data_IF_885820698565
#
_entry.id   IF_885820698565
#
_cell.length_a   1.000
_cell.length_b   1.000
_cell.length_c   1.000
_cell.angle_alpha   90.00
_cell.angle_beta   90.00
_cell.angle_gamma   90.00
#
_symmetry.space_group_name_H-M   'P 1'
#
loop_
_entity.id
_entity.type
_entity.pdbx_description
1 polymer ?
#
# COMPACT_ATOMS: atom_id res chain seq x y z
N UNK A 1 5.64 1.34 -21.26
CA UNK A 1 6.07 1.50 -22.88
C UNK A 1 4.25 0.66 -23.38
N UNK A 2 4.75 -0.60 -22.62
CA UNK A 2 3.38 -1.60 -23.20
C UNK A 2 3.26 -2.77 -21.46
N UNK A 3 2.10 -3.28 -21.61
CA UNK A 3 2.02 -4.28 -20.76
C UNK A 3 2.53 -5.51 -21.24
N UNK A 4 3.65 -5.83 -20.20
CA UNK A 4 4.19 -7.49 -19.90
C UNK A 4 3.32 -8.09 -19.38
N UNK A 5 3.18 -9.31 -20.02
CA UNK A 5 3.06 -10.77 -19.71
C UNK A 5 4.83 -11.35 -19.47
N UNK A 6 4.38 -12.66 -18.83
CA UNK A 6 5.69 -13.50 -19.06
C UNK A 6 6.26 -13.82 -20.17
N UNK A 7 4.93 -14.04 -21.12
CA UNK A 7 5.06 -14.45 -22.49
C UNK A 7 6.03 -13.39 -23.56
N UNK A 8 5.29 -11.97 -23.21
CA UNK A 8 5.58 -10.99 -23.92
C UNK A 8 7.51 -10.47 -23.32
N UNK A 9 7.49 -10.66 -22.17
CA UNK A 9 8.81 -10.27 -21.34
C UNK A 9 9.71 -11.14 -22.36
N UNK A 10 9.94 -12.93 -22.19
CA UNK A 10 10.47 -13.32 -22.86
C UNK A 10 10.94 -13.31 -24.10
N UNK A 11 9.42 -13.03 -24.89
CA UNK A 11 9.44 -12.47 -26.07
C UNK A 11 10.62 -11.32 -26.76
N UNK A 12 10.08 -10.12 -25.73
CA UNK A 12 11.50 -8.97 -25.69
C UNK A 12 12.68 -9.46 -25.72
N UNK A 13 13.12 -10.03 -23.93
CA UNK A 13 14.16 -10.21 -24.10
C UNK A 13 15.21 -11.11 -24.97
N UNK A 14 14.04 -12.29 -25.42
CA UNK A 14 14.85 -13.12 -26.58
C UNK A 14 15.11 -12.74 -28.07
N UNK A 15 14.27 -11.43 -28.54
CA UNK A 15 14.42 -10.27 -29.14
C UNK A 15 15.13 -9.31 -29.20
N UNK A 16 15.88 -9.07 -28.42
CA UNK A 16 16.59 -8.18 -27.68
C UNK A 16 18.29 -9.23 -27.71
N UNK A 17 18.32 -10.15 -27.24
CA UNK A 17 19.47 -10.73 -26.98
C UNK A 17 19.95 -11.39 -28.85
N UNK A 18 19.08 -11.61 -29.81
CA UNK A 18 18.91 -12.49 -31.22
C UNK A 18 19.60 -10.76 -31.91
N UNK A 19 18.66 -9.77 -31.55
CA UNK A 19 19.42 -8.59 -32.01
C UNK A 19 20.85 -8.06 -31.59
N UNK A 20 21.29 -7.74 -30.65
CA UNK A 20 22.60 -7.83 -29.65
C UNK A 20 23.50 -9.20 -30.52
N UNK A 21 23.65 -10.23 -30.58
CA UNK A 21 23.67 -11.36 -31.44
C UNK A 21 24.32 -11.01 -32.60
N UNK A 22 23.40 -11.02 -33.36
CA UNK A 22 23.60 -10.59 -34.74
C UNK A 22 24.65 -9.34 -34.91
N UNK A 23 24.03 -8.52 -34.37
CA UNK A 23 24.95 -7.05 -34.96
C UNK A 23 26.70 -7.20 -34.53
N UNK A 24 26.68 -8.26 -32.68
CA UNK A 24 28.05 -8.09 -32.46
C UNK A 24 28.77 -9.52 -33.26
N UNK A 25 28.39 -10.12 -34.20
CA UNK A 25 29.14 -11.28 -35.00
C UNK A 25 29.94 -10.46 -36.13
N UNK A 26 31.22 -11.12 -36.24
CA UNK A 26 32.51 -10.41 -37.09
C UNK A 26 32.22 -9.85 -38.59
N UNK A 27 31.32 -10.49 -39.00
CA UNK A 27 30.58 -9.48 -40.70
C UNK A 27 29.90 -8.43 -40.10
N UNK A 28 29.13 -7.73 -39.16
CA UNK A 28 28.71 -6.75 -38.78
C UNK A 28 29.46 -5.62 -38.02
N UNK A 29 30.25 -6.26 -37.00
CA UNK A 29 30.80 -5.34 -36.15
C UNK A 29 30.19 -4.42 -35.36
N UNK A 30 29.01 -3.75 -35.69
CA UNK A 30 28.30 -2.79 -35.31
C UNK A 30 28.47 -2.78 -33.90
N UNK A 31 28.71 -1.30 -33.21
CA UNK A 31 28.53 -1.17 -31.66
C UNK A 31 27.11 -1.05 -31.23
N UNK A 32 26.45 -1.88 -30.64
CA UNK A 32 24.97 -1.68 -30.42
C UNK A 32 24.78 -1.56 -28.88
N UNK A 33 23.94 -0.23 -28.34
CA UNK A 33 23.44 -0.49 -27.22
C UNK A 33 22.84 -1.25 -26.62
N UNK A 34 22.82 -2.01 -25.85
CA UNK A 34 21.51 -3.28 -24.93
C UNK A 34 20.75 -2.38 -24.71
N UNK A 35 20.76 -0.88 -23.71
CA UNK A 35 19.56 -0.17 -23.79
C UNK A 35 18.30 -0.30 -24.97
N UNK A 36 19.23 0.53 -25.59
CA UNK A 36 18.30 0.72 -26.92
C UNK A 36 17.65 -0.45 -27.69
N UNK A 37 18.67 -1.51 -27.51
CA UNK A 37 18.04 -3.00 -27.96
C UNK A 37 17.08 -3.43 -27.40
N UNK A 38 17.07 -3.77 -26.02
CA UNK A 38 15.90 -3.80 -25.11
C UNK A 38 14.83 -3.05 -25.14
N UNK A 39 14.84 -1.69 -25.24
CA UNK A 39 13.61 -0.63 -24.96
C UNK A 39 12.82 -0.63 -26.54
N UNK A 40 13.58 -1.42 -27.65
CA UNK A 40 13.22 -1.42 -29.17
C UNK A 40 12.58 -2.98 -29.22
N UNK A 41 12.75 -3.88 -28.71
CA UNK A 41 12.25 -5.25 -28.55
C UNK A 41 11.10 -4.96 -27.49
N UNK A 42 11.12 -4.18 -26.56
CA UNK A 42 9.69 -3.81 -25.61
C UNK A 42 8.85 -3.69 -26.44
N UNK A 43 9.05 -2.31 -27.14
CA UNK A 43 8.16 -1.35 -28.18
C UNK A 43 7.84 -2.18 -29.23
N UNK A 44 8.53 -2.97 -29.87
CA UNK A 44 8.11 -4.53 -31.21
C UNK A 44 7.53 -5.39 -30.41
N UNK A 45 7.29 -6.40 -29.28
CA UNK A 45 6.49 -7.04 -28.48
C UNK A 45 5.15 -5.92 -28.13
N UNK A 46 5.25 -5.10 -27.77
CA UNK A 46 3.74 -4.11 -27.34
C UNK A 46 3.31 -3.96 -28.68
N UNK A 47 3.81 -3.29 -30.11
CA UNK A 47 3.29 -3.40 -31.41
C UNK A 47 2.31 -4.63 -32.21
N UNK A 48 2.78 -5.89 -31.67
CA UNK A 48 1.98 -7.16 -32.05
C UNK A 48 1.19 -7.04 -31.46
N UNK A 49 1.01 -6.58 -30.30
CA UNK A 49 -0.74 -6.03 -29.75
C UNK A 49 -1.46 -5.07 -30.38
N UNK A 50 -0.74 -4.62 -31.29
CA UNK A 50 -1.56 -3.21 -31.72
C UNK A 50 -0.96 -1.94 -31.29
N UNK A 51 -0.90 -0.84 -32.34
CA UNK A 51 -0.70 0.24 -31.92
C UNK A 51 -0.80 1.05 -30.70
N UNK A 52 -2.25 0.46 -30.24
CA UNK A 52 -2.65 1.28 -29.48
C UNK A 52 -2.47 0.40 -28.10
N UNK A 53 -1.69 -0.45 -28.35
CA UNK A 53 -0.82 -1.63 -26.86
C UNK A 53 0.34 -0.78 -26.14
N UNK A 54 0.46 0.41 -27.05
CA UNK A 54 2.07 1.09 -26.96
C UNK A 54 1.93 1.93 -26.41
N UNK A 55 2.07 2.49 -25.26
CA UNK A 55 2.53 4.32 -24.97
C UNK A 55 3.53 4.80 -25.63
N UNK A 56 3.46 5.72 -26.93
CA UNK A 56 4.12 6.32 -27.40
C UNK A 56 4.19 7.48 -26.86
N UNK A 57 4.04 7.95 -26.03
CA UNK A 57 4.22 9.55 -25.28
C UNK A 57 5.41 9.06 -24.00
N UNK A 58 5.28 7.89 -23.68
CA UNK A 58 6.51 7.41 -22.88
C UNK A 58 7.58 7.11 -23.71
N UNK A 59 7.94 6.29 -24.58
CA UNK A 59 8.58 5.65 -25.75
C UNK A 59 9.37 7.21 -26.06
N UNK A 60 8.46 8.45 -26.59
CA UNK A 60 9.08 9.76 -26.91
C UNK A 60 9.66 10.58 -25.93
N UNK A 61 9.04 10.28 -24.84
CA UNK A 61 10.66 10.83 -23.41
C UNK A 61 11.89 10.15 -23.61
N UNK A 62 11.54 8.90 -23.67
CA UNK A 62 12.64 8.18 -23.34
C UNK A 62 14.07 8.70 -24.56
N UNK A 63 13.36 8.76 -25.95
CA UNK A 63 14.07 9.03 -26.86
C UNK A 63 14.61 10.07 -26.92
N UNK A 64 14.21 11.56 -26.28
CA UNK A 64 13.84 12.42 -26.07
C UNK A 64 15.45 13.00 -25.04
N UNK A 65 15.37 11.64 -24.18
CA UNK A 65 16.28 11.90 -22.92
C UNK A 65 17.67 11.56 -23.52
N UNK A 66 17.73 10.08 -24.79
CA UNK A 66 18.98 9.99 -25.37
C UNK A 66 18.92 11.66 -26.29
N UNK A 67 18.39 11.77 -27.25
CA UNK A 67 18.83 13.35 -27.90
C UNK A 67 19.43 14.30 -27.08
N UNK A 68 18.97 14.43 -25.62
CA UNK A 68 19.43 15.59 -24.48
C UNK A 68 20.51 15.26 -23.72
N UNK A 69 20.87 14.15 -24.22
CA UNK A 69 22.42 13.85 -23.90
C UNK A 69 23.35 13.96 -24.26
N UNK A 70 23.16 13.81 -25.80
CA UNK A 70 24.27 14.64 -26.98
C UNK A 70 24.78 15.86 -26.95
N UNK A 71 23.57 17.23 -26.34
CA UNK A 71 23.63 18.44 -26.41
C UNK A 71 24.98 18.58 -24.97
N UNK A 72 24.39 17.30 -23.77
CA UNK A 72 24.99 17.96 -22.43
C UNK A 72 26.20 17.38 -22.48
N UNK A 73 26.37 16.03 -23.47
CA UNK A 73 27.88 16.02 -23.56
C UNK A 73 28.88 16.62 -24.12
N UNK A 74 28.27 17.41 -25.49
CA UNK A 74 28.83 18.12 -25.96
C UNK A 74 29.09 19.40 -25.27
N UNK A 75 28.46 19.76 -24.75
CA UNK A 75 28.69 21.38 -23.67
C UNK A 75 29.49 21.10 -22.32
N UNK A 76 29.48 19.59 -22.17
CA UNK A 76 30.50 19.56 -20.53
C UNK A 76 31.50 19.14 -21.25
N UNK A 77 32.04 18.59 -22.61
CA UNK A 77 33.60 18.41 -23.57
C UNK A 77 33.90 19.85 -23.65
N UNK A 78 32.81 20.83 -24.37
CA UNK A 78 33.57 21.80 -24.87
C UNK A 78 33.91 23.03 -23.54
N UNK A 79 33.51 22.72 -22.22
CA UNK A 79 33.50 23.49 -21.11
C UNK A 79 35.12 23.25 -20.66
N UNK A 80 35.15 21.68 -20.36
CA UNK A 80 36.51 20.79 -20.02
C UNK A 80 37.43 21.40 -21.13
N UNK A 81 37.11 21.57 -21.92
CA UNK A 81 38.29 21.94 -23.49
C UNK A 81 38.65 23.22 -22.85
N UNK A 82 37.62 24.02 -23.17
CA UNK A 82 38.17 25.82 -22.86
C UNK A 82 38.75 26.01 -21.60
N UNK A 83 38.09 25.31 -20.46
CA UNK A 83 39.03 26.03 -19.12
C UNK A 83 40.46 24.96 -18.68
N UNK A 84 40.58 23.78 -19.92
CA UNK A 84 42.08 22.98 -19.74
C UNK A 84 42.81 24.03 -20.56
N UNK A 85 42.30 25.10 -21.52
CA UNK A 85 43.46 25.99 -22.61
C UNK A 85 44.44 25.04 -23.16
N UNK A 86 44.20 23.78 -23.28
CA UNK A 86 44.65 23.09 -24.30
C UNK A 86 46.01 22.38 -23.11
N UNK A 87 46.34 23.32 -21.87
CA UNK A 87 47.32 22.66 -21.28
C UNK A 87 47.77 21.16 -20.70
N UNK A 88 48.00 20.25 -20.91
CA UNK A 88 48.07 18.93 -19.99
C UNK A 88 48.26 19.06 -18.73
N UNK A 89 48.84 20.28 -17.90
CA UNK A 89 49.37 20.10 -16.50
C UNK A 89 47.74 20.77 -16.20
N UNK A 90 47.01 21.60 -16.54
CA UNK A 90 45.29 22.07 -16.18
C UNK A 90 44.35 20.81 -16.33
N UNK A 91 44.90 19.77 -17.75
CA UNK A 91 43.62 18.65 -17.62
C UNK A 91 44.23 17.48 -16.38
N UNK A 92 45.00 17.60 -16.03
CA UNK A 92 45.48 16.61 -14.80
C UNK A 92 44.70 16.88 -13.45
N UNK A 93 44.37 18.66 -13.49
CA UNK A 93 43.84 19.42 -12.51
C UNK A 93 42.35 18.61 -12.66
N UNK A 94 42.24 19.70 -13.51
CA UNK A 94 40.41 19.61 -14.00
C UNK A 94 39.80 18.36 -13.83
N UNK A 95 40.62 17.26 -14.07
CA UNK A 95 39.37 15.92 -14.67
C UNK A 95 39.27 15.43 -13.24
N UNK A 96 40.18 15.27 -12.00
CA UNK A 96 39.75 15.19 -11.05
C UNK A 96 39.35 15.83 -9.94
N UNK A 97 38.54 17.40 -10.33
CA UNK A 97 37.87 18.12 -9.71
C UNK A 97 36.75 17.76 -10.71
N UNK A 98 36.30 17.76 -12.28
CA UNK A 98 35.41 17.13 -12.83
C UNK A 98 34.68 15.63 -12.26
N UNK A 99 35.73 14.64 -11.70
CA UNK A 99 35.18 13.55 -11.55
C UNK A 99 34.95 13.28 -9.54
N UNK A 100 35.37 14.77 -8.93
CA UNK A 100 34.94 14.46 -7.71
C UNK A 100 33.46 15.44 -7.48
N UNK A 101 33.05 16.30 -8.43
CA UNK A 101 31.69 17.25 -8.87
C UNK A 101 31.24 15.90 -9.07
N UNK A 102 31.45 15.00 -10.01
CA UNK A 102 30.32 14.23 -10.46
C UNK A 102 29.98 13.04 -9.66
N UNK A 103 31.10 12.47 -8.43
CA UNK A 103 31.34 12.08 -7.51
C UNK A 103 30.42 12.61 -6.30
N UNK A 104 29.97 14.09 -5.64
CA UNK A 104 29.46 14.14 -4.49
C UNK A 104 28.14 14.73 -5.59
N UNK A 105 27.84 15.37 -6.47
CA UNK A 105 26.37 15.03 -7.22
C UNK A 105 26.10 13.77 -6.94
N UNK A 106 26.53 12.83 -7.26
CA UNK A 106 25.91 11.55 -7.17
C UNK A 106 25.40 10.93 -5.80
N UNK A 107 26.49 11.48 -5.03
CA UNK A 107 26.23 11.16 -3.66
C UNK A 107 25.36 12.10 -3.05
N UNK A 108 25.46 12.84 -3.43
CA UNK A 108 24.60 14.40 -3.02
C UNK A 108 22.63 13.91 -3.31
N UNK A 109 22.75 13.14 -4.46
CA UNK A 109 21.07 12.93 -4.82
C UNK A 109 21.16 11.34 -4.51
N UNK A 110 21.91 10.76 -3.47
CA UNK A 110 21.91 9.34 -3.02
C UNK A 110 21.09 9.41 -2.42
N UNK A 111 20.16 9.96 -1.38
CA UNK A 111 19.41 10.28 -0.51
C UNK A 111 18.28 10.42 -1.06
N UNK A 112 18.02 11.46 -2.27
CA UNK A 112 16.71 11.57 -3.01
C UNK A 112 16.69 10.03 -3.81
N UNK A 113 15.76 9.34 -3.34
CA UNK A 113 15.15 8.20 -3.83
C UNK A 113 14.75 9.27 -5.23
N UNK A 114 15.27 8.57 -6.08
CA UNK A 114 14.15 8.60 -6.93
C UNK A 114 12.93 7.96 -7.03
N UNK A 115 12.00 8.82 -6.72
CA UNK A 115 10.31 8.18 -6.75
C UNK A 115 9.91 8.05 -7.99
N UNK A 116 10.13 6.57 -7.97
CA UNK A 116 9.93 5.45 -8.94
C UNK A 116 7.86 6.62 -9.39
N UNK A 117 7.46 7.16 -8.42
CA UNK A 117 6.59 8.09 -9.15
C UNK A 117 7.03 9.09 -9.64
N UNK A 118 8.21 9.78 -9.61
CA UNK A 118 8.39 10.81 -10.74
C UNK A 118 8.38 10.20 -12.20
N UNK A 119 9.31 8.78 -12.43
CA UNK A 119 9.84 8.32 -13.33
C UNK A 119 8.45 7.18 -14.10
N UNK A 120 7.33 6.87 -13.12
CA UNK A 120 6.28 5.78 -13.69
C UNK A 120 4.98 6.88 -13.64
N UNK A 121 5.00 7.91 -13.14
CA UNK A 121 4.06 9.18 -13.39
C UNK A 121 4.31 10.11 -14.56
N UNK A 122 5.65 10.34 -15.01
CA UNK A 122 6.07 10.62 -16.14
C UNK A 122 5.43 10.15 -16.81
N UNK A 123 5.32 8.35 -16.67
CA UNK A 123 4.63 7.81 -17.70
C UNK A 123 3.40 7.80 -17.98
N UNK A 124 2.40 7.89 -16.59
CA UNK A 124 1.00 8.37 -16.44
C UNK A 124 0.51 9.42 -16.35
N UNK A 125 -0.31 9.41 -17.40
CA UNK A 125 -1.01 10.98 -17.45
C UNK A 125 -0.70 12.44 -16.88
N UNK A 126 -0.36 13.11 -17.93
CA UNK A 126 -0.09 14.70 -17.91
C UNK A 126 -0.59 15.39 -16.95
N UNK A 127 -1.76 14.74 -15.73
CA UNK A 127 -2.59 15.82 -15.11
C UNK A 127 -2.61 14.96 -13.40
N UNK A 128 -1.80 14.52 -13.18
CA UNK A 128 -2.26 14.20 -11.53
C UNK A 128 -0.72 14.14 -10.52
N UNK A 129 0.07 15.69 -10.89
CA UNK A 129 1.24 15.12 -9.81
C UNK A 129 0.73 15.56 -8.36
N UNK A 130 0.58 14.38 -7.69
CA UNK A 130 0.21 14.36 -6.06
C UNK A 130 -1.22 13.22 -5.82
N UNK A 131 -1.45 13.04 -7.13
CA UNK A 131 -2.56 11.92 -6.35
C UNK A 131 -2.68 10.60 -6.28
N UNK A 132 -2.41 10.16 -5.30
CA UNK A 132 -2.50 8.86 -4.15
C UNK A 132 -2.85 7.57 -5.17
N UNK A 133 -1.47 6.91 -4.99
CA UNK A 133 -2.73 5.30 -5.55
C UNK A 133 -3.35 4.61 -4.87
N UNK A 134 -3.91 3.48 -5.77
CA UNK A 134 -4.71 2.95 -4.71
C UNK A 134 -4.45 2.49 -3.71
N UNK A 135 -3.02 2.00 -3.45
CA UNK A 135 -3.00 1.06 -2.54
C UNK A 135 -2.89 2.30 -1.14
N UNK A 136 -2.02 3.36 -1.65
CA UNK A 136 -2.11 4.86 -0.65
C UNK A 136 -4.05 5.28 0.32
N UNK A 137 -4.08 5.27 -0.54
CA UNK A 137 -5.88 5.37 -0.43
C UNK A 137 -6.39 4.11 0.53
N UNK A 138 -6.12 2.58 -0.26
CA UNK A 138 -6.75 1.91 0.56
C UNK A 138 -5.98 1.96 1.81
N UNK A 139 -4.85 1.92 2.50
CA UNK A 139 -4.04 2.09 3.42
C UNK A 139 -4.52 3.72 4.41
N UNK A 140 -4.84 4.63 4.06
CA UNK A 140 -5.32 5.76 4.19
C UNK A 140 -6.75 5.27 4.79
N UNK A 141 -7.63 4.55 4.54
CA UNK A 141 -8.94 3.91 4.57
C UNK A 141 -8.64 3.12 5.91
N UNK A 142 -7.21 2.53 5.86
CA UNK A 142 -7.29 1.16 6.65
C UNK A 142 -6.56 2.42 8.30
N UNK A 143 -6.21 3.10 8.63
CA UNK A 143 -5.99 4.50 9.79
C UNK A 143 -6.88 4.76 9.88
N UNK A 144 -7.89 5.07 8.48
CA UNK A 144 -9.19 5.73 9.60
C UNK A 144 -10.04 4.50 9.90
N UNK A 145 -10.14 3.51 9.95
CA UNK A 145 -10.92 2.38 10.87
C UNK A 145 -10.37 2.25 11.96
N UNK A 146 -8.56 2.12 12.25
CA UNK A 146 -7.99 1.68 13.40
C UNK A 146 -8.33 2.86 14.48
N UNK A 147 -8.54 4.21 13.63
CA UNK A 147 -8.67 5.16 14.44
C UNK A 147 -10.35 4.74 14.79
N UNK A 148 -11.10 4.32 14.19
CA UNK A 148 -12.44 4.24 14.76
C UNK A 148 -12.77 3.12 15.54
N UNK A 149 -11.70 2.49 15.45
CA UNK A 149 -11.59 0.96 16.65
C UNK A 149 -10.93 1.51 18.12
N UNK A 150 -10.16 2.61 17.53
CA UNK A 150 -9.52 3.19 18.85
C UNK A 150 -10.19 3.78 19.62
N UNK A 151 -11.18 4.59 19.40
CA UNK A 151 -12.79 5.23 19.97
C UNK A 151 -13.29 4.71 20.51
N UNK A 152 -13.54 3.30 19.56
CA UNK A 152 -14.70 2.55 20.51
C UNK A 152 -14.24 1.73 21.51
N UNK A 153 -12.65 1.37 21.70
CA UNK A 153 -11.85 1.03 22.77
C UNK A 153 -12.29 2.03 24.04
N UNK A 154 -12.10 2.91 23.54
CA UNK A 154 -12.18 4.22 24.33
C UNK A 154 -13.32 4.54 25.17
N UNK A 155 -14.54 3.98 23.93
CA UNK A 155 -16.05 3.97 24.76
C UNK A 155 -16.05 2.72 25.56
N UNK A 156 -15.64 1.92 25.37
CA UNK A 156 -15.57 0.29 26.15
C UNK A 156 -15.16 0.51 27.24
N UNK A 157 -14.04 1.36 27.73
CA UNK A 157 -13.18 1.27 28.37
C UNK A 157 -14.17 2.15 29.50
N UNK A 158 -14.54 3.45 29.05
CA UNK A 158 -15.32 4.82 30.01
C UNK A 158 -16.59 3.65 30.64
N UNK A 159 -17.66 3.10 29.57
CA UNK A 159 -18.12 2.51 30.31
C UNK A 159 -18.06 1.05 30.93
N UNK A 160 -17.24 0.41 30.93
CA UNK A 160 -16.98 -0.68 31.97
C UNK A 160 -16.36 0.13 33.14
N UNK A 161 -15.80 1.09 33.39
CA UNK A 161 -15.14 2.10 34.28
C UNK A 161 -16.26 2.86 35.08
N UNK A 162 -17.65 2.22 34.61
CA UNK A 162 -18.86 3.26 35.26
C UNK A 162 -18.55 4.82 34.85
N UNK A 163 -18.42 5.39 34.02
CA UNK A 163 -18.33 6.46 33.30
C UNK A 163 -19.01 6.89 31.90
N UNK A 164 -19.52 8.12 31.68
CA UNK A 164 -20.08 8.21 30.53
C UNK A 164 -19.34 8.33 29.26
N UNK A 165 -19.84 7.32 28.72
CA UNK A 165 -19.50 6.69 26.62
C UNK A 165 -19.35 7.96 26.21
N UNK A 166 -20.72 9.29 26.12
CA UNK A 166 -21.25 9.64 25.00
C UNK A 166 -19.83 10.78 23.96
N UNK A 167 -19.28 10.98 24.76
CA UNK A 167 -18.30 12.15 23.85
C UNK A 167 -17.25 10.85 23.24
N UNK A 168 -16.80 9.82 23.87
CA UNK A 168 -16.25 9.00 23.13
C UNK A 168 -16.94 8.01 21.73
N UNK A 169 -18.15 7.65 22.23
CA UNK A 169 -18.89 7.33 21.28
C UNK A 169 -19.34 8.28 19.84
N UNK A 170 -19.40 9.31 20.28
CA UNK A 170 -19.37 10.25 19.21
C UNK A 170 -18.29 10.66 18.53
N UNK A 171 -16.87 10.55 19.57
CA UNK A 171 -15.39 10.40 18.64
C UNK A 171 -15.63 8.87 17.73
N UNK A 172 -16.41 8.17 18.15
CA UNK A 172 -16.18 6.62 17.30
C UNK A 172 -17.07 7.25 15.90
N UNK A 173 -17.97 7.26 15.92
CA UNK A 173 -18.98 8.00 14.80
C UNK A 173 -18.23 9.16 14.21
N UNK A 174 -17.71 9.93 14.55
CA UNK A 174 -17.17 10.97 13.27
C UNK A 174 -16.13 10.21 13.13
N UNK A 175 -14.88 9.37 13.29
CA UNK A 175 -14.35 8.26 12.86
C UNK A 175 -14.79 7.74 11.57
N UNK A 176 -15.66 6.63 12.12
CA UNK A 176 -16.05 6.22 11.23
C UNK A 176 -16.76 7.02 9.80
N UNK A 177 -17.18 7.77 9.94
CA UNK A 177 -18.09 8.59 8.94
C UNK A 177 -16.75 9.19 8.09
N UNK A 178 -15.35 9.18 9.00
CA UNK A 178 -14.40 9.81 8.04
C UNK A 178 -13.87 8.72 7.16
N UNK A 179 -13.78 7.29 7.86
CA UNK A 179 -13.25 6.63 6.95
C UNK A 179 -14.33 6.07 5.79
N UNK A 180 -15.63 6.15 5.88
CA UNK A 180 -16.93 6.53 4.94
C UNK A 180 -16.29 7.20 3.93
N UNK A 181 -15.81 8.72 4.05
CA UNK A 181 -15.47 9.50 3.24
C UNK A 181 -14.21 9.08 2.25
N UNK A 182 -13.58 8.53 3.04
CA UNK A 182 -12.20 7.93 2.27
C UNK A 182 -12.51 6.77 1.04
N UNK A 183 -13.56 5.96 1.66
CA UNK A 183 -14.08 4.93 1.35
C UNK A 183 -14.82 5.41 -0.71
N UNK A 184 -15.54 6.40 0.27
CA UNK A 184 -16.61 6.91 -1.28
C UNK A 184 -15.46 7.34 -2.08
N UNK A 185 -14.16 8.00 -1.88
CA UNK A 185 -13.48 8.78 -2.99
C UNK A 185 -12.84 7.66 -3.15
N UNK A 186 -12.21 6.43 -2.75
CA UNK A 186 -11.83 5.92 -3.40
C UNK A 186 -13.00 5.06 -4.50
N UNK A 187 -14.20 4.68 -4.45
CA UNK A 187 -14.87 4.29 -5.05
C UNK A 187 -14.86 5.23 -6.08
N UNK A 188 -15.58 6.39 -6.02
CA UNK A 188 -15.61 8.02 -7.18
C UNK A 188 -13.72 7.66 -7.90
N UNK A 189 -13.00 7.44 -7.48
CA UNK A 189 -11.98 7.87 -8.52
C UNK A 189 -11.68 6.53 -9.08
N UNK A 190 -11.93 5.19 -8.73
CA UNK A 190 -11.97 3.78 -9.25
C UNK A 190 -13.03 4.16 -10.43
N UNK A 191 -14.00 4.27 -10.25
CA UNK A 191 -15.18 4.84 -11.15
C UNK A 191 -15.03 5.48 -12.24
N UNK A 192 -14.24 6.55 -12.10
CA UNK A 192 -14.08 7.68 -13.13
C UNK A 192 -12.95 7.25 -13.59
N UNK A 193 -11.91 6.00 -13.36
CA UNK A 193 -10.79 5.61 -14.00
C UNK A 193 -9.57 6.54 -13.82
N UNK A 194 -9.74 7.42 -12.66
CA UNK A 194 -8.82 8.35 -11.95
C UNK A 194 -7.53 7.47 -11.09
N UNK A 195 -7.71 6.41 -10.87
CA UNK A 195 -6.56 5.34 -10.29
C UNK A 195 -6.75 3.93 -11.53
N UNK A 196 -5.26 4.09 -12.09
CA UNK A 196 -5.10 2.30 -12.47
C UNK A 196 -4.81 1.55 -11.37
N UNK A 197 -5.77 0.20 -11.38
CA UNK A 197 -5.39 -0.79 -10.64
C UNK A 197 -5.24 -2.20 -11.51
N UNK A 198 -3.94 -2.70 -11.16
CA UNK A 198 -3.36 -3.51 -11.93
C UNK A 198 -4.12 -5.08 -11.45
N UNK A 199 -4.76 -5.27 -10.76
CA UNK A 199 -5.94 -6.43 -10.10
C UNK A 199 -6.82 -6.81 -10.63
N UNK A 200 -7.25 -5.50 -11.01
CA UNK A 200 -8.97 -5.26 -11.43
C UNK A 200 -9.71 -4.69 -10.69
N UNK A 201 -10.70 -3.73 -11.17
CA UNK A 201 -11.68 -2.68 -10.29
C UNK A 201 -12.60 -3.86 -9.05
N UNK A 202 -13.25 -4.53 -9.82
CA UNK A 202 -13.60 -5.41 -8.61
C UNK A 202 -13.06 -5.85 -7.30
N UNK A 203 -11.85 -6.70 -7.49
CA UNK A 203 -11.38 -6.84 -6.48
C UNK A 203 -10.76 -6.03 -5.56
N UNK A 204 -10.46 -4.59 -5.69
CA UNK A 204 -10.18 -3.30 -4.50
C UNK A 204 -12.09 -2.97 -4.26
N UNK A 205 -12.12 -3.25 -5.11
CA UNK A 205 -14.00 -2.68 -4.19
C UNK A 205 -14.78 -3.95 -3.35
N UNK A 206 -13.95 -5.20 -3.31
CA UNK A 206 -14.07 -6.18 -2.60
C UNK A 206 -13.18 -6.18 -1.54
N UNK A 207 -11.68 -5.77 -1.75
CA UNK A 207 -11.21 -5.29 -0.22
C UNK A 207 -11.25 -4.30 0.47
N UNK A 208 -12.13 -3.05 -0.54
CA UNK A 208 -12.32 -2.01 0.27
C UNK A 208 -13.55 -1.90 1.23
N UNK A 209 -14.82 -3.16 0.71
CA UNK A 209 -15.74 -3.29 0.90
C UNK A 209 -15.53 -4.14 2.51
N UNK A 210 -14.16 -5.04 2.75
CA UNK A 210 -14.23 -5.97 3.24
C UNK A 210 -13.99 -4.77 5.16
N UNK A 211 -12.70 -4.00 4.55
CA UNK A 211 -12.08 -3.28 5.36
C UNK A 211 -13.10 -2.35 6.18
N UNK A 212 -14.56 -1.65 5.66
CA UNK A 212 -15.13 -1.30 5.74
C UNK A 212 -16.15 -1.61 6.68
N UNK A 213 -16.04 -3.06 6.68
CA UNK A 213 -17.06 -3.48 7.50
C UNK A 213 -16.70 -3.54 9.26
N UNK A 214 -14.93 -3.33 9.08
CA UNK A 214 -14.48 -3.47 11.18
C UNK A 214 -14.87 -1.70 11.45
N UNK A 215 -15.04 -0.99 10.70
CA UNK A 215 -15.67 0.27 10.91
C UNK A 215 -16.53 0.26 11.41
N UNK A 216 -18.07 -0.18 10.62
CA UNK A 216 -19.49 -0.23 10.38
C UNK A 216 -19.49 -1.18 12.18
N UNK A 217 -19.13 -2.52 12.37
CA UNK A 217 -19.01 -3.11 13.64
C UNK A 217 -18.56 -2.43 14.54
N UNK A 218 -17.43 -1.42 14.70
CA UNK A 218 -16.63 -0.89 15.53
C UNK A 218 -17.85 0.20 16.18
N UNK A 219 -18.65 0.94 14.89
CA UNK A 219 -19.20 1.64 15.40
C UNK A 219 -20.43 1.20 16.15
N UNK A 220 -21.23 0.26 15.77
CA UNK A 220 -21.79 -0.72 15.93
C UNK A 220 -21.96 -0.99 17.78
N UNK A 221 -20.67 -1.24 17.98
CA UNK A 221 -20.76 -1.45 19.53
C UNK A 221 -20.31 -0.26 20.28
N UNK A 222 -20.05 0.81 19.97
CA UNK A 222 -20.45 2.24 20.76
C UNK A 222 -21.53 2.90 20.39
N UNK A 223 -22.57 2.63 19.49
CA UNK A 223 -23.82 2.63 19.73
C UNK A 223 -24.37 2.01 20.40
N UNK A 224 -23.82 0.25 20.88
CA UNK A 224 -25.00 -0.40 21.57
C UNK A 224 -24.46 0.19 23.04
N UNK A 225 -23.68 0.51 23.42
CA UNK A 225 -23.29 1.04 25.05
C UNK A 225 -24.28 2.04 25.22
N UNK A 226 -24.86 2.62 24.36
CA UNK A 226 -26.13 4.15 24.71
C UNK A 226 -27.32 3.58 25.53
N UNK A 227 -27.75 2.03 24.93
CA UNK A 227 -28.65 1.62 24.78
C UNK A 227 -29.24 1.36 26.24
N UNK A 228 -28.07 0.77 26.67
CA UNK A 228 -28.09 0.32 28.39
C UNK A 228 -26.87 0.57 29.22
N UNK A 229 -27.00 0.62 30.36
CA UNK A 229 -25.75 0.18 31.31
C UNK A 229 -25.49 -1.23 31.30
N UNK A 230 -24.25 -0.87 31.29
CA UNK A 230 -23.42 -2.41 31.41
C UNK A 230 -24.03 -3.22 32.94
N UNK A 231 -23.88 -4.48 32.47
CA UNK A 231 -24.16 -5.33 34.09
C UNK A 231 -23.13 -4.73 34.85
N UNK A 232 -23.21 -4.79 36.03
CA UNK A 232 -22.91 -4.12 37.28
C UNK A 232 -21.75 -4.96 38.42
N UNK A 233 -20.73 -5.55 37.18
CA UNK A 233 -19.96 -7.09 37.97
C UNK A 233 -18.63 -6.14 37.59
N UNK A 234 -17.95 -6.26 38.83
CA UNK A 234 -16.00 -5.95 38.78
C UNK A 234 -15.24 -6.76 37.29
N UNK A 235 -15.56 -8.15 37.72
CA UNK A 235 -14.71 -9.50 36.69
C UNK A 235 -15.99 -9.13 35.00
N UNK A 236 -17.11 -8.91 35.13
CA UNK A 236 -17.44 -8.98 33.87
C UNK A 236 -16.78 -7.88 32.60
N UNK A 237 -17.07 -6.67 33.84
CA UNK A 237 -16.44 -5.08 33.09
C UNK A 237 -15.13 -5.43 32.71
N UNK A 238 -14.01 -5.96 33.70
CA UNK A 238 -12.71 -6.61 33.25
C UNK A 238 -12.48 -7.45 32.19
N UNK A 239 -13.48 -8.45 32.19
CA UNK A 239 -13.44 -8.97 30.87
C UNK A 239 -13.72 -8.03 29.38
N UNK A 240 -14.60 -7.47 29.27
CA UNK A 240 -15.25 -6.93 28.54
C UNK A 240 -14.03 -5.87 28.37
N UNK A 241 -13.07 -4.70 29.47
CA UNK A 241 -11.97 -4.34 28.71
C UNK A 241 -10.52 -4.88 28.10
N UNK A 242 -10.30 -6.24 28.75
CA UNK A 242 -9.62 -7.83 27.73
C UNK A 242 -10.14 -7.54 26.31
N UNK A 243 -11.38 -7.92 26.39
CA UNK A 243 -11.56 -8.06 24.57
C UNK A 243 -11.77 -7.12 23.82
N UNK A 244 -11.91 -5.94 24.52
CA UNK A 244 -11.79 -4.25 23.63
C UNK A 244 -10.47 -4.22 23.18
N UNK A 245 -9.26 -4.52 24.19
CA UNK A 245 -8.13 -4.36 24.17
C UNK A 245 -7.33 -5.62 22.93
N UNK A 246 -7.38 -6.57 22.86
CA UNK A 246 -7.08 -7.95 22.17
C UNK A 246 -8.21 -7.39 20.67
N UNK A 247 -9.27 -6.85 20.50
CA UNK A 247 -10.10 -6.51 19.47
C UNK A 247 -9.03 -5.04 18.43
N UNK A 248 -9.02 -4.07 19.22
CA UNK A 248 -7.52 -2.97 19.20
C UNK A 248 -6.61 -3.54 18.58
N UNK A 249 -6.05 -4.10 19.39
CA UNK A 249 -4.51 -5.25 18.98
C UNK A 249 -5.06 -5.79 17.72
N UNK A 250 -5.99 -6.72 17.01
CA UNK A 250 -5.78 -7.30 15.95
C UNK A 250 -6.68 -6.44 14.85
N UNK A 251 -7.08 -4.92 14.90
CA UNK A 251 -6.98 -4.07 14.37
C UNK A 251 -5.85 -3.41 13.51
N UNK A 252 -4.80 -3.03 14.59
CA UNK A 252 -4.00 -2.65 14.45
C UNK A 252 -2.74 -3.31 13.56
N UNK A 253 -2.93 -5.02 13.89
CA UNK A 253 -2.06 -5.74 12.87
C UNK A 253 -2.48 -5.77 11.56
N UNK A 254 -4.24 -5.59 11.29
CA UNK A 254 -4.53 -5.08 10.10
C UNK A 254 -4.27 -4.19 9.44
N UNK A 255 -3.69 -3.56 10.11
CA UNK A 255 -3.87 -2.11 9.59
C UNK A 255 -1.98 -2.37 8.94
N UNK A 256 -1.37 -3.19 9.89
CA UNK A 256 0.07 -3.03 9.70
C UNK A 256 0.29 -4.01 7.95
N UNK A 257 -0.28 -4.72 8.31
CA UNK A 257 -0.82 -5.73 6.81
C UNK A 257 -1.09 -4.71 5.82
N UNK A 258 -2.40 -4.44 5.81
CA UNK A 258 -2.39 -3.33 4.58
C UNK A 258 -1.22 -2.07 4.26
N UNK A 259 -0.35 -1.53 5.47
CA UNK A 259 0.52 -1.01 5.17
C UNK A 259 2.22 -1.71 4.45
N UNK A 260 2.15 -2.79 4.82
CA UNK A 260 3.14 -3.80 4.16
C UNK A 260 2.41 -4.01 3.14
N UNK A 261 0.96 -4.12 2.48
CA UNK A 261 0.33 -4.54 0.95
C UNK A 261 0.23 -3.28 0.18
N UNK A 262 0.59 -2.16 0.73
CA UNK A 262 1.19 -0.53 0.09
C UNK A 262 2.80 -1.15 0.08
N UNK A 263 3.93 -1.53 0.11
CA UNK A 263 5.62 -1.11 0.36
C UNK A 263 5.50 -2.40 -0.66
N UNK A 264 4.72 -3.65 -0.25
CA UNK A 264 5.01 -5.09 -1.78
C UNK A 264 4.29 -4.20 -2.97
N UNK A 265 3.21 -3.50 -3.20
CA UNK A 265 3.06 -2.66 -4.34
C UNK A 265 4.28 -1.87 -4.73
N UNK A 266 4.94 -0.99 -4.22
CA UNK A 266 5.70 -0.29 -4.43
C UNK A 266 7.01 -0.64 -4.64
N UNK A 267 7.19 -1.74 -4.22
CA UNK A 267 8.56 -2.16 -4.77
C UNK A 267 8.67 -3.42 -5.51
N UNK A 268 7.22 -3.50 -6.43
CA UNK A 268 6.82 -4.59 -7.35
C UNK A 268 7.32 -5.92 -6.96
N UNK A 269 6.41 -6.17 -6.30
CA UNK A 269 5.91 -8.04 -5.76
C UNK A 269 7.03 -8.54 -5.18
N UNK A 270 8.54 -8.15 -4.78
CA UNK A 270 8.98 -8.55 -4.44
C UNK A 270 8.49 -9.72 -3.50
N UNK A 271 9.74 -11.06 -3.51
CA UNK A 271 9.40 -12.25 -2.65
C UNK A 271 9.26 -12.13 -1.16
N UNK A 272 10.45 -11.08 -0.58
CA UNK A 272 10.63 -10.70 0.40
C UNK A 272 9.48 -10.12 1.10
N UNK A 273 8.79 -9.04 0.26
CA UNK A 273 7.59 -8.13 0.71
C UNK A 273 6.47 -8.84 0.98
N UNK A 274 6.47 -10.04 0.27
CA UNK A 274 5.05 -10.79 0.33
C UNK A 274 5.37 -11.72 1.19
N UNK A 275 6.73 -12.36 1.21
CA UNK A 275 6.83 -13.05 2.83
C UNK A 275 6.14 -12.56 3.92
N UNK A 276 6.93 -11.02 3.92
CA UNK A 276 6.32 -10.59 5.38
C UNK A 276 4.92 -9.95 5.48
N UNK A 277 4.40 -9.95 4.15
CA UNK A 277 2.62 -9.76 4.06
C UNK A 277 2.43 -11.10 4.80
N UNK A 278 2.52 -12.31 4.28
CA UNK A 278 2.34 -13.17 4.61
C UNK A 278 2.10 -13.42 6.11
N UNK A 279 3.36 -13.48 6.78
CA UNK A 279 3.89 -13.24 8.33
C UNK A 279 2.50 -12.10 9.02
N UNK A 280 2.61 -11.33 8.31
CA UNK A 280 1.62 -10.37 8.82
C UNK A 280 -0.15 -10.84 8.94
N UNK A 281 -0.09 -11.68 8.01
CA UNK A 281 -1.82 -11.92 7.83
C UNK A 281 -1.91 -12.95 8.97
N UNK A 282 -0.82 -13.76 9.03
CA UNK A 282 -0.84 -14.92 9.89
C UNK A 282 -0.35 -14.05 11.41
N UNK A 283 -0.14 -13.23 12.06
CA UNK A 283 -0.37 -12.60 12.97
C UNK A 283 -1.67 -11.99 13.39
N UNK A 284 -2.72 -11.89 12.57
CA UNK A 284 -3.95 -11.17 12.46
C UNK A 284 -4.94 -11.88 13.05
N UNK A 285 -4.40 -13.27 12.34
CA UNK A 285 -5.42 -14.32 12.60
C UNK A 285 -4.87 -15.32 13.98
N UNK A 286 -4.01 -14.90 14.31
CA UNK A 286 -3.66 -15.77 15.60
C UNK A 286 -4.56 -14.50 16.44
N UNK A 287 -3.94 -13.19 16.36
CA UNK A 287 -4.82 -12.33 16.91
C UNK A 287 -6.54 -12.28 16.97
N UNK A 288 -7.03 -12.70 16.36
CA UNK A 288 -8.19 -13.07 15.89
C UNK A 288 -8.45 -14.05 16.72
N UNK A 289 -7.86 -15.29 17.03
CA UNK A 289 -8.15 -16.42 17.08
C UNK A 289 -8.07 -16.41 19.35
N UNK A 290 -7.05 -15.66 19.64
CA UNK A 290 -6.85 -14.46 20.88
C UNK A 290 -8.31 -13.96 21.39
N UNK A 291 -8.74 -13.15 20.62
CA UNK A 291 -9.90 -12.64 20.51
C UNK A 291 -11.19 -13.50 20.90
N UNK A 292 -11.26 -14.49 19.94
CA UNK A 292 -12.33 -15.35 20.15
C UNK A 292 -12.03 -16.11 21.54
N UNK A 293 -10.80 -16.55 21.97
CA UNK A 293 -10.70 -17.21 23.43
C UNK A 293 -11.22 -15.73 25.02
N UNK A 294 -11.01 -14.54 24.55
CA UNK A 294 -11.22 -13.59 25.44
C UNK A 294 -13.16 -13.51 25.33
N UNK A 295 -13.49 -13.60 24.26
CA UNK A 295 -15.19 -13.46 23.90
C UNK A 295 -15.64 -14.95 24.82
N UNK A 296 -15.33 -15.87 24.48
CA UNK A 296 -15.99 -17.35 25.06
C UNK A 296 -15.69 -17.08 26.86
N UNK A 297 -14.46 -16.76 27.07
CA UNK A 297 -14.59 -16.55 28.48
C UNK A 297 -15.73 -15.64 29.08
N UNK A 298 -15.60 -14.79 28.76
CA UNK A 298 -16.26 -13.12 28.96
C UNK A 298 -18.25 -13.37 29.23
N UNK A 299 -18.04 -14.40 27.75
CA UNK A 299 -20.10 -14.94 28.02
C UNK A 299 -20.19 -15.69 28.46
N UNK A 300 -19.30 -16.96 29.11
CA UNK A 300 -19.54 -17.75 29.78
C UNK A 300 -19.66 -17.22 31.30
N UNK A 301 -18.87 -16.45 31.83
CA UNK A 301 -18.88 -15.37 33.23
C UNK A 301 -20.42 -14.56 32.95
N UNK A 302 -20.13 -13.40 32.12
CA UNK A 302 -21.95 -12.78 32.38
C UNK A 302 -23.13 -13.91 32.31
N UNK A 303 -23.54 -15.12 31.28
CA UNK A 303 -23.92 -16.17 31.28
C UNK A 303 -24.37 -16.41 33.25
N UNK A 304 -23.06 -16.96 33.17
CA UNK A 304 -23.38 -17.74 34.79
C UNK A 304 -23.29 -16.51 36.15
N UNK A 305 -22.85 -14.84 35.78
CA UNK A 305 -23.36 -14.15 37.20
C UNK A 305 -24.47 -13.59 36.76
N UNK A 306 -24.84 -13.28 35.60
CA UNK A 306 -26.30 -12.50 35.25
C UNK A 306 -27.77 -12.78 36.02
N UNK A 307 -27.83 -13.76 36.68
CA UNK A 307 -29.13 -14.11 36.99
C UNK A 307 -30.18 -12.75 37.45
N UNK A 308 -29.23 -12.08 38.62
CA UNK A 308 -29.86 -11.13 39.04
C UNK A 308 -29.94 -9.34 38.55
N UNK A 309 -29.60 -10.20 36.90
CA UNK A 309 -29.59 -8.54 36.33
C UNK A 309 -29.88 -9.20 35.18
N UNK A 310 -30.79 -10.07 34.32
CA UNK A 310 -30.74 -10.47 33.28
C UNK A 310 -30.44 -9.86 31.95
N UNK A 311 -31.17 -8.78 31.99
CA UNK A 311 -31.16 -7.57 31.03
C UNK A 311 -29.70 -7.04 31.00
N UNK A 312 -29.28 -6.88 31.49
CA UNK A 312 -27.77 -6.20 31.41
C UNK A 312 -26.81 -7.36 31.57
N UNK A 313 -26.93 -8.53 31.87
CA UNK A 313 -25.57 -9.27 31.44
C UNK A 313 -25.95 -9.56 29.57
N UNK A 314 -27.51 -10.17 29.40
CA UNK A 314 -27.58 -10.45 28.19
C UNK A 314 -26.98 -8.83 26.76
N UNK A 315 -27.06 -7.82 27.60
CA UNK A 315 -26.83 -6.23 26.79
C UNK A 315 -25.54 -6.72 26.52
N UNK A 316 -24.75 -6.96 27.82
CA UNK A 316 -23.21 -6.54 27.40
C UNK A 316 -22.59 -8.36 26.96
N UNK A 317 -23.57 -8.73 26.92
CA UNK A 317 -23.17 -10.13 25.67
C UNK A 317 -23.36 -9.96 24.36
N UNK A 318 -23.97 -9.22 23.76
CA UNK A 318 -24.57 -8.95 22.64
C UNK A 318 -23.27 -7.49 22.54
N UNK A 319 -22.38 -7.15 23.19
CA UNK A 319 -21.27 -5.66 23.31
C UNK A 319 -20.19 -6.76 22.78
N UNK A 320 -19.88 -7.94 23.21
CA UNK A 320 -18.85 -8.91 23.44
C UNK A 320 -19.14 -9.46 22.04
N UNK A 321 -20.28 -9.90 21.69
CA UNK A 321 -20.03 -10.53 19.95
C UNK A 321 -19.97 -9.31 19.31
N UNK A 322 -20.54 -8.52 19.23
CA UNK A 322 -20.21 -7.43 18.38
C UNK A 322 -18.96 -7.10 18.25
N UNK A 323 -18.07 -6.84 19.12
CA UNK A 323 -16.84 -6.54 19.38
C UNK A 323 -16.05 -8.27 18.43
N UNK A 324 -16.21 -9.04 18.59
CA UNK A 324 -16.15 -10.43 17.60
C UNK A 324 -16.37 -10.06 16.37
N UNK A 325 -17.45 -9.74 15.83
CA UNK A 325 -17.33 -9.60 14.40
C UNK A 325 -16.43 -7.96 13.83
N UNK A 326 -16.08 -7.34 14.84
CA UNK A 326 -15.13 -6.48 14.29
C UNK A 326 -13.88 -7.59 14.48
N UNK A 327 -13.21 -8.02 14.79
CA UNK A 327 -12.11 -8.94 14.71
C UNK A 327 -12.05 -10.09 13.79
N UNK A 328 -13.22 -11.20 14.04
CA UNK A 328 -13.60 -11.71 12.91
C UNK A 328 -13.24 -10.93 11.19
N UNK A 329 -14.16 -9.65 11.23
CA UNK A 329 -13.76 -8.83 10.00
C UNK A 329 -12.64 -8.33 9.87
N UNK A 330 -11.61 -8.30 10.73
CA UNK A 330 -10.36 -7.83 9.79
C UNK A 330 -9.71 -9.27 10.02
N UNK A 331 -9.62 -10.40 9.97
CA UNK A 331 -9.32 -12.12 10.29
C UNK A 331 -10.15 -11.85 8.58
N UNK A 332 -10.96 -11.85 7.95
CA UNK A 332 -11.79 -11.97 6.94
C UNK A 332 -11.09 -11.21 5.41
N UNK A 333 -10.78 -9.90 6.64
CA UNK A 333 -10.35 -8.91 5.09
C UNK A 333 -8.54 -8.63 4.65
N UNK A 334 -7.56 -9.43 5.94
CA UNK A 334 -6.39 -9.79 5.85
C UNK A 334 -6.37 -11.30 5.11
N UNK A 335 -7.41 -12.36 5.59
CA UNK A 335 -7.15 -13.59 4.74
C UNK A 335 -7.49 -13.16 3.02
N UNK A 336 -8.30 -11.62 2.78
CA UNK A 336 -8.41 -11.30 1.47
C UNK A 336 -7.51 -10.67 0.56
N UNK A 337 -6.24 -10.75 1.39
CA UNK A 337 -5.11 -10.23 0.45
C UNK A 337 -3.83 -11.74 0.74
N UNK A 338 -4.31 -12.55 0.64
CA UNK A 338 -3.81 -14.04 0.89
C UNK A 338 -3.13 -14.10 -1.28
N UNK A 339 -4.44 -13.85 -1.42
CA UNK A 339 -4.20 -13.84 -3.06
C UNK A 339 -3.20 -13.14 -3.97
N UNK A 340 -2.68 -12.22 -3.06
CA UNK A 340 -1.32 -11.53 -3.55
C UNK A 340 0.21 -12.11 -2.82
N UNK A 341 -0.40 -12.60 -2.18
CA UNK A 341 1.01 -13.24 -1.26
C UNK A 341 1.40 -14.61 -2.53
N UNK A 342 0.24 -15.23 -2.84
CA UNK A 342 0.78 -16.60 -2.83
C UNK A 342 0.68 -16.50 -4.74
N UNK A 343 0.75 -15.25 -5.26
CA UNK A 343 0.60 -15.09 -7.13
C UNK A 343 1.58 -14.86 -7.73
#
# INVERSE_FOLDING_TARGET
ITDITPTRGFAAEFGAATTILIFSMPFLAVPVSTTHTLVGAVVGVGLAGGAKAVDFRVFGKIVSSWVASLPAAGFGSIAIYVASGSDPIKLLVIIPIAFAIVAYVIWATWDEEIHVEDALSDAGSVDNKGAPTHFELFHAHAVAVEETVGHMLSAVNAAADGEDPEDHITSTVEAELRADEVKNDIRRRLGAGQISVLQGKDELFRMVSRQDRIADYAQNVAEQLSFRELFVDKEARGMLKEMAEAVAKTTSLYEDAVSQLKDVALSGYTKAGRDRLGELIDEVNLAEHEADLVESKAAAYVFSHGEDAPLAAVHMYRVLQRMDDVANACEKAANGLLSIVYN
#
